data_IF_751499165124
#
_entry.id   IF_751499165124
#
_cell.length_a   1.000
_cell.length_b   1.000
_cell.length_c   1.000
_cell.angle_alpha   90.00
_cell.angle_beta   90.00
_cell.angle_gamma   90.00
#
_symmetry.space_group_name_H-M   'P 1'
#
loop_
_entity.id
_entity.type
_entity.pdbx_description
1 polymer ?
#
# COMPACT_ATOMS: atom_id res chain seq x y z
N UNK A 1 -12.27 -6.43 22.24
CA UNK A 1 -13.24 -4.67 22.18
C UNK A 1 -11.78 -3.22 21.81
N UNK A 2 -10.26 -3.48 22.33
CA UNK A 2 -9.25 -2.75 21.86
C UNK A 2 -8.64 -3.26 20.41
N UNK A 3 -8.79 -4.50 20.43
CA UNK A 3 -8.31 -4.65 18.97
C UNK A 3 -9.05 -4.50 17.77
N UNK A 4 -10.70 -4.35 18.05
CA UNK A 4 -11.70 -3.93 16.94
C UNK A 4 -11.54 -2.14 16.78
N UNK A 5 -11.64 -1.47 17.87
CA UNK A 5 -11.17 0.03 17.45
C UNK A 5 -9.66 0.29 16.93
N UNK A 6 -8.63 -0.69 17.09
CA UNK A 6 -7.42 -0.59 16.66
C UNK A 6 -7.44 -0.68 15.08
N UNK A 7 -8.07 -1.28 14.71
CA UNK A 7 -8.27 -2.44 13.34
C UNK A 7 -9.13 -1.06 12.76
N UNK A 8 -10.31 -0.66 13.20
CA UNK A 8 -10.94 0.52 12.99
C UNK A 8 -10.14 1.60 12.28
N UNK A 9 -9.64 1.97 13.56
CA UNK A 9 -8.29 3.27 13.05
C UNK A 9 -7.23 2.55 11.97
N UNK A 10 -6.82 1.79 11.73
CA UNK A 10 -5.47 1.02 10.88
C UNK A 10 -6.52 1.16 9.64
N UNK A 11 -7.69 0.53 9.59
CA UNK A 11 -8.37 0.74 8.13
C UNK A 11 -8.27 1.81 7.74
N UNK A 12 -9.34 3.16 8.51
CA UNK A 12 -9.17 4.65 8.28
C UNK A 12 -7.99 4.86 7.76
N UNK A 13 -7.10 5.21 8.21
CA UNK A 13 -5.39 5.17 7.70
C UNK A 13 -5.37 4.72 6.37
N UNK A 14 -5.35 3.51 6.11
CA UNK A 14 -4.68 2.75 5.17
C UNK A 14 -5.89 3.77 4.26
N UNK A 15 -6.85 3.40 4.08
CA UNK A 15 -7.92 4.18 2.97
C UNK A 15 -7.22 5.39 2.38
N UNK A 16 -7.33 6.13 4.06
CA UNK A 16 -6.77 7.56 3.67
C UNK A 16 -5.35 7.62 2.54
N UNK A 17 -4.20 6.69 3.29
CA UNK A 17 -3.31 6.63 2.51
C UNK A 17 -3.64 6.07 1.24
N UNK A 18 -4.54 5.60 0.76
CA UNK A 18 -5.07 4.98 -0.52
C UNK A 18 -5.19 6.12 -1.38
N UNK A 19 -6.00 6.93 -0.79
CA UNK A 19 -6.42 8.18 -1.46
C UNK A 19 -4.91 9.15 -2.25
N UNK A 20 -4.09 9.10 -0.96
CA UNK A 20 -3.33 10.12 -1.45
C UNK A 20 -1.97 9.01 -2.22
N UNK A 21 -2.12 8.20 -2.23
CA UNK A 21 -1.28 7.37 -3.21
C UNK A 21 -1.77 7.83 -4.83
N UNK A 22 -3.27 7.58 -4.73
CA UNK A 22 -3.72 7.63 -5.98
C UNK A 22 -4.07 9.28 -6.33
N UNK A 23 -3.86 10.05 -5.80
CA UNK A 23 -3.42 11.41 -6.07
C UNK A 23 -2.15 12.22 -6.55
N UNK A 24 -1.31 11.13 -5.84
CA UNK A 24 0.22 11.01 -6.19
C UNK A 24 0.68 10.87 -7.71
N UNK A 25 0.08 9.86 -7.84
CA UNK A 25 -0.07 9.34 -9.10
C UNK A 25 -0.71 10.09 -10.53
N UNK A 26 -1.66 10.09 -10.47
CA UNK A 26 -2.25 10.87 -10.98
C UNK A 26 -1.34 12.71 -10.55
N UNK A 27 -1.16 12.98 -10.09
CA UNK A 27 -0.33 14.66 -10.21
C UNK A 27 0.69 14.62 -11.14
N UNK A 28 1.75 13.85 -10.57
CA UNK A 28 2.93 12.98 -11.64
C UNK A 28 2.58 13.03 -12.88
N UNK A 29 1.44 12.47 -13.23
CA UNK A 29 0.99 11.40 -14.72
C UNK A 29 2.53 9.66 -14.38
N UNK A 30 2.32 9.43 -13.32
CA UNK A 30 3.15 8.14 -13.75
C UNK A 30 2.63 7.28 -14.19
N UNK A 31 3.46 6.40 -14.64
CA UNK A 31 2.87 5.00 -15.68
C UNK A 31 3.48 3.63 -15.30
N UNK A 32 3.59 2.21 -15.70
CA UNK A 32 4.84 1.73 -15.44
C UNK A 32 6.03 2.62 -16.41
N UNK A 33 6.02 2.54 -16.81
CA UNK A 33 7.79 3.34 -17.85
C UNK A 33 7.85 4.13 -17.01
N UNK A 34 7.36 5.05 -16.94
CA UNK A 34 7.94 6.33 -16.13
C UNK A 34 8.44 6.03 -14.65
N UNK A 35 7.51 5.22 -13.49
CA UNK A 35 7.99 5.07 -12.52
C UNK A 35 8.86 3.94 -12.27
N UNK A 36 9.19 3.10 -13.51
CA UNK A 36 10.08 2.44 -13.39
C UNK A 36 11.34 2.85 -13.67
N UNK A 37 11.77 3.35 -14.84
CA UNK A 37 12.62 3.84 -15.14
C UNK A 37 13.18 5.44 -15.73
N UNK A 38 12.10 6.15 -15.31
CA UNK A 38 12.50 7.84 -15.47
C UNK A 38 13.64 8.07 -14.19
N UNK A 39 14.70 8.27 -13.99
CA UNK A 39 15.87 8.57 -13.28
C UNK A 39 15.85 10.12 -13.32
N UNK A 40 14.96 11.22 -14.12
CA UNK A 40 15.07 12.32 -13.42
C UNK A 40 15.39 12.70 -12.01
N UNK A 41 15.34 13.81 -12.50
CA UNK A 41 15.19 14.64 -10.88
C UNK A 41 13.50 14.52 -10.47
N UNK A 42 12.27 14.57 -11.50
CA UNK A 42 11.31 14.49 -11.27
C UNK A 42 11.17 13.36 -11.35
N UNK A 43 11.75 12.16 -12.11
CA UNK A 43 11.15 10.80 -11.79
C UNK A 43 11.70 10.26 -10.35
N UNK A 44 12.64 10.78 -10.00
CA UNK A 44 13.00 10.84 -8.30
C UNK A 44 12.08 11.12 -7.52
N UNK A 45 11.77 12.24 -7.96
CA UNK A 45 10.80 13.25 -6.72
C UNK A 45 9.00 12.41 -7.21
N UNK A 46 8.91 11.85 -8.21
CA UNK A 46 7.71 11.49 -7.93
C UNK A 46 7.62 10.14 -7.84
N UNK A 47 8.95 9.09 -7.44
CA UNK A 47 9.10 7.91 -7.01
C UNK A 47 8.96 8.08 -5.84
N UNK A 48 10.07 8.84 -4.80
CA UNK A 48 9.56 8.69 -3.18
C UNK A 48 8.77 9.11 -2.98
N UNK A 49 7.70 10.83 -3.61
CA UNK A 49 6.25 10.84 -3.00
C UNK A 49 5.46 9.66 -3.48
N UNK A 50 5.61 8.81 -4.29
CA UNK A 50 4.41 7.45 -4.26
C UNK A 50 4.60 6.39 -3.28
N UNK A 51 5.75 6.63 -3.18
CA UNK A 51 7.00 4.99 -2.68
C UNK A 51 6.22 5.58 -0.95
N UNK A 52 6.36 6.64 -0.48
CA UNK A 52 6.11 7.18 1.30
C UNK A 52 4.20 6.70 1.50
N UNK A 53 3.38 6.49 0.64
CA UNK A 53 2.35 5.96 1.03
C UNK A 53 2.13 4.33 0.95
N UNK A 54 2.69 3.98 -0.12
CA UNK A 54 2.69 2.86 -0.51
C UNK A 54 3.63 2.32 1.02
N UNK A 55 4.40 2.10 1.64
CA UNK A 55 5.83 1.97 2.39
C UNK A 55 4.49 2.15 3.82
N UNK A 56 3.74 2.81 4.16
CA UNK A 56 2.90 3.40 4.81
C UNK A 56 1.32 2.22 4.69
N UNK A 57 0.99 1.86 3.15
CA UNK A 57 -0.02 1.05 3.65
C UNK A 57 0.70 -0.03 3.66
N UNK A 58 1.94 -0.94 3.58
CA UNK A 58 1.76 -2.05 3.87
C UNK A 58 2.38 -2.49 5.03
N UNK A 59 2.68 -0.94 5.74
CA UNK A 59 3.41 -1.27 7.14
C UNK A 59 2.56 -1.30 8.24
N UNK A 60 1.41 -0.66 7.94
CA UNK A 60 -0.38 -0.63 8.76
C UNK A 60 -1.21 -1.96 8.51
N UNK A 61 -0.80 -2.74 7.07
CA UNK A 61 -2.05 -3.78 6.85
C UNK A 61 -1.74 -4.68 7.81
N UNK A 62 -0.01 -4.72 8.01
CA UNK A 62 0.93 -6.02 8.95
C UNK A 62 -0.11 -6.30 10.06
N UNK A 63 -0.27 -4.83 10.50
CA UNK A 63 -0.70 -4.87 12.46
C UNK A 63 -1.90 -4.80 12.14
N UNK A 64 -3.21 -5.26 11.01
CA UNK A 64 -4.10 -5.17 11.23
C UNK A 64 -3.82 -7.09 12.09
N UNK A 65 -5.21 -7.12 12.73
CA UNK A 65 -5.60 -8.68 13.67
C UNK A 65 -5.91 -9.02 12.95
N UNK A 66 -5.44 -10.78 13.29
CA UNK A 66 -5.79 -11.46 12.71
C UNK A 66 -7.56 -12.05 11.92
N UNK A 67 -7.82 -11.02 12.45
CA UNK A 67 -9.36 -11.46 12.61
C UNK A 67 -9.63 -10.72 11.19
N UNK A 68 -9.14 -9.73 10.98
CA UNK A 68 -8.83 -8.87 9.76
C UNK A 68 -8.23 -9.90 8.78
N UNK A 69 -7.29 -10.29 8.74
CA UNK A 69 -6.44 -11.16 7.65
C UNK A 69 -7.09 -12.39 7.94
N UNK A 70 -7.95 -13.04 8.61
CA UNK A 70 -8.57 -14.37 7.98
C UNK A 70 -9.88 -13.79 7.65
N UNK A 71 -9.94 -13.15 7.70
CA UNK A 71 -11.15 -12.47 7.02
C UNK A 71 -11.31 -12.77 5.48
N UNK A 72 -10.14 -12.54 5.04
CA UNK A 72 -9.41 -12.56 3.43
C UNK A 72 -8.17 -13.35 3.16
N UNK A 73 -8.25 -14.67 3.51
CA UNK A 73 -7.22 -15.44 3.22
C UNK A 73 -6.77 -15.86 1.97
N UNK A 74 -7.18 -15.46 0.86
CA UNK A 74 -6.69 -15.29 -0.12
C UNK A 74 -6.12 -13.97 -0.78
N UNK A 75 -6.34 -13.01 -0.42
CA UNK A 75 -5.07 -11.68 -0.09
C UNK A 75 -4.01 -12.17 0.10
N UNK A 76 -3.00 -11.63 -0.63
CA UNK A 76 -1.46 -12.19 -0.16
C UNK A 76 -0.34 -11.33 0.48
N UNK A 77 -1.05 -11.62 2.07
CA UNK A 77 -0.33 -11.12 3.51
C UNK A 77 0.97 -11.31 3.35
N UNK A 78 1.18 -12.57 2.75
CA UNK A 78 2.71 -13.04 2.30
C UNK A 78 3.91 -12.29 1.66
N UNK A 79 3.10 -11.89 0.67
CA UNK A 79 3.79 -11.06 -0.41
C UNK A 79 4.17 -9.68 0.41
N UNK A 80 2.92 -9.06 0.75
CA UNK A 80 2.80 -7.78 1.25
C UNK A 80 3.81 -7.50 1.91
N UNK A 81 4.24 -8.62 3.33
CA UNK A 81 4.98 -9.07 4.34
C UNK A 81 6.50 -8.97 3.69
N UNK A 82 6.71 -9.46 2.42
CA UNK A 82 7.99 -9.67 1.74
C UNK A 82 8.75 -7.86 1.27
N UNK A 83 7.62 -7.77 0.37
CA UNK A 83 7.82 -6.38 0.12
C UNK A 83 7.73 -5.15 1.16
N UNK A 84 7.37 -5.04 2.26
CA UNK A 84 7.53 -4.22 3.16
C UNK A 84 9.11 -4.51 3.63
N UNK A 85 9.22 -5.67 4.01
CA UNK A 85 10.94 -6.09 4.58
C UNK A 85 12.11 -5.35 3.58
N UNK A 86 11.97 -5.81 2.23
CA UNK A 86 12.48 -4.76 0.95
C UNK A 86 12.54 -3.26 1.41
N UNK A 87 11.29 -2.86 1.66
CA UNK A 87 11.39 -1.27 1.48
C UNK A 87 11.83 -0.46 2.83
N UNK A 88 11.70 -1.26 3.98
CA UNK A 88 12.42 -1.05 4.96
C UNK A 88 14.04 -0.95 4.89
N UNK A 89 14.67 -1.28 3.99
CA UNK A 89 15.88 -1.80 3.71
C UNK A 89 16.37 -0.12 3.07
N UNK A 90 15.22 0.82 2.61
CA UNK A 90 15.40 1.56 1.47
C UNK A 90 14.77 1.75 0.92
N UNK A 91 14.64 2.98 0.34
CA UNK A 91 13.52 2.73 -0.89
C UNK A 91 14.96 2.97 -2.47
N UNK A 92 16.21 3.04 -2.28
CA UNK A 92 16.89 3.10 -3.59
C UNK A 92 17.04 1.90 -3.76
N UNK A 93 17.08 0.81 -3.26
CA UNK A 93 17.65 -0.78 -3.76
C UNK A 93 15.79 -1.45 -3.68
N UNK A 94 14.88 -1.03 -4.00
CA UNK A 94 13.81 -1.73 -4.43
C UNK A 94 13.55 -1.94 -5.54
N UNK A 95 13.23 -2.67 -5.72
CA UNK A 95 12.46 -3.27 -7.43
C UNK A 95 11.35 -2.51 -7.58
N UNK A 96 11.97 -1.53 -8.65
CA UNK A 96 10.31 -0.82 -9.25
C UNK A 96 9.57 -1.67 -9.41
N UNK A 97 9.90 -2.57 -10.45
CA UNK A 97 8.86 -3.19 -11.23
C UNK A 97 7.95 -4.18 -10.30
N UNK A 98 8.30 -4.70 -9.46
CA UNK A 98 7.90 -5.27 -7.81
C UNK A 98 6.88 -4.64 -7.49
N UNK A 99 7.43 -3.30 -6.90
CA UNK A 99 7.05 -1.96 -6.23
C UNK A 99 5.69 -1.64 -6.98
N UNK A 100 5.89 -1.69 -8.49
CA UNK A 100 4.57 -1.13 -9.79
C UNK A 100 3.46 -2.38 -9.59
N UNK A 101 3.50 -3.34 -9.46
CA UNK A 101 2.54 -4.47 -9.53
C UNK A 101 1.92 -4.63 -7.80
N UNK A 102 2.90 -4.24 -6.78
CA UNK A 102 1.96 -3.42 -5.58
C UNK A 102 1.05 -2.80 -6.11
N UNK A 103 1.68 -2.03 -6.52
CA UNK A 103 0.51 -0.28 -6.21
C UNK A 103 -0.37 -0.84 -7.32
N UNK A 104 -0.35 -1.26 -8.20
CA UNK A 104 -1.55 -1.76 -9.45
C UNK A 104 -2.66 -2.48 -9.26
N UNK A 105 -2.32 -3.56 -8.69
CA UNK A 105 -2.88 -5.10 -8.73
C UNK A 105 -3.42 -5.19 -6.90
N UNK A 106 -2.29 -4.91 -5.65
CA UNK A 106 -2.20 -5.40 -4.31
C UNK A 106 -2.95 -4.95 -3.47
N UNK A 107 -2.66 -3.73 -3.82
CA UNK A 107 -3.11 -2.00 -3.03
C UNK A 107 -4.44 -2.11 -3.51
N UNK A 108 -5.05 -1.81 -4.58
CA UNK A 108 -6.75 -1.57 -4.86
C UNK A 108 -7.38 -2.90 -4.45
N UNK A 109 -6.49 -4.52 -4.39
CA UNK A 109 -7.47 -5.00 -3.70
C UNK A 109 -7.77 -5.16 -2.35
N UNK A 110 -6.41 -4.68 -1.26
CA UNK A 110 -6.65 -4.19 -0.47
C UNK A 110 -7.68 -3.27 0.26
N UNK A 111 -7.59 -2.26 -0.17
CA UNK A 111 -8.53 -1.42 -0.63
C UNK A 111 -9.83 -1.64 -0.83
N UNK A 112 -10.06 -2.74 -1.66
CA UNK A 112 -11.61 -3.15 -1.69
C UNK A 112 -11.58 -3.97 -0.79
N UNK A 113 -10.93 -4.90 0.01
CA UNK A 113 -11.40 -5.71 0.94
C UNK A 113 -11.46 -4.87 2.45
N UNK A 114 -10.60 -4.20 2.41
CA UNK A 114 -11.16 -2.98 4.09
C UNK A 114 -12.15 -2.35 3.71
N UNK A 115 -12.72 -2.01 2.42
CA UNK A 115 -13.97 -1.15 2.20
C UNK A 115 -14.96 -2.11 2.76
N UNK A 116 -14.94 -3.55 2.42
CA UNK A 116 -16.01 -4.32 2.52
C UNK A 116 -16.23 -4.57 4.05
N UNK A 117 -14.99 -4.90 4.50
CA UNK A 117 -14.79 -5.57 6.06
C UNK A 117 -15.43 -4.22 6.85
N UNK A 118 -15.19 -2.80 6.43
CA UNK A 118 -15.81 -1.42 7.22
C UNK A 118 -17.17 -1.69 7.27
N UNK A 119 -18.00 -2.19 5.99
CA UNK A 119 -18.94 -2.05 5.99
C UNK A 119 -19.92 -2.90 6.84
N UNK A 120 -19.39 -3.85 6.70
CA UNK A 120 -19.47 -5.58 7.57
C UNK A 120 -19.57 -4.97 9.13
N UNK A 121 -18.71 -3.89 9.34
CA UNK A 121 -18.60 -3.76 10.98
C UNK A 121 -20.02 -2.61 11.19
N UNK A 122 -20.31 -2.04 10.20
CA UNK A 122 -21.21 -0.75 11.02
C UNK A 122 -22.44 -1.25 10.75
#
# INVERSE_FOLDING_TARGET
>A
MKQRKRDAELIDVILSDCETLTKRIDHFGSTENSFVCDRSEEGELAYYAIMSPVYRIAEDALHLSEEVQSAFPEYPWNDIRGFRNFVAHGYREVDRSLAWKVIVDDIPELEKALRIFKERQS
#
